data_IF_498601628799
#
_entry.id   IF_498601628799
#
_cell.length_a   1.000
_cell.length_b   1.000
_cell.length_c   1.000
_cell.angle_alpha   90.00
_cell.angle_beta   90.00
_cell.angle_gamma   90.00
#
_symmetry.space_group_name_H-M   'P 1'
#
loop_
_entity.id
_entity.type
_entity.pdbx_description
1 polymer ?
#
# COMPACT_ATOMS: atom_id res chain seq x y z
N UNK A 1 19.48 -18.26 23.07
CA UNK A 1 20.01 -17.41 22.42
C UNK A 1 19.31 -16.77 21.12
N UNK A 2 18.45 -15.96 21.18
CA UNK A 2 17.95 -15.26 19.90
C UNK A 2 18.73 -14.78 19.29
N UNK A 3 19.29 -15.57 18.30
CA UNK A 3 19.87 -14.68 16.92
C UNK A 3 18.99 -14.02 16.38
N UNK A 4 18.29 -12.85 16.61
CA UNK A 4 18.27 -11.65 15.50
C UNK A 4 19.20 -10.80 14.98
N UNK A 5 19.06 -10.86 13.66
CA UNK A 5 19.61 -9.79 12.87
C UNK A 5 19.86 -8.50 13.50
N UNK A 6 21.13 -8.33 13.63
CA UNK A 6 21.51 -7.22 14.01
C UNK A 6 20.99 -5.18 12.91
N UNK A 7 21.31 -6.18 11.57
CA UNK A 7 20.25 -5.07 11.31
C UNK A 7 19.34 -5.55 10.02
N UNK A 8 18.44 -4.72 10.47
CA UNK A 8 17.22 -5.12 9.24
C UNK A 8 17.45 -4.04 8.10
N UNK A 9 17.53 -5.34 6.64
CA UNK A 9 17.56 -4.05 5.69
C UNK A 9 16.06 -4.75 4.77
N UNK A 10 15.51 -3.14 4.74
CA UNK A 10 14.48 -3.54 3.38
C UNK A 10 14.78 -3.54 1.91
N UNK A 11 14.81 -4.73 2.16
CA UNK A 11 15.02 -4.70 0.44
C UNK A 11 13.55 -5.10 -0.43
N UNK A 12 12.71 -4.56 -0.26
CA UNK A 12 11.21 -4.87 -0.93
C UNK A 12 10.71 -3.19 -0.62
N UNK A 13 10.17 -2.40 -1.67
CA UNK A 13 9.18 -0.92 -1.48
C UNK A 13 7.68 -1.47 -1.98
N UNK A 14 6.86 -1.55 -1.36
CA UNK A 14 5.27 -1.85 -1.90
C UNK A 14 4.83 -0.44 -2.18
N UNK A 15 4.55 -0.16 -3.13
CA UNK A 15 3.63 1.44 -3.19
C UNK A 15 2.58 0.89 -3.51
N UNK A 16 1.17 0.99 -2.89
CA UNK A 16 -0.30 1.49 -3.09
C UNK A 16 -0.45 2.38 -4.09
N UNK A 17 -0.95 2.12 -5.33
CA UNK A 17 -1.16 3.36 -6.01
C UNK A 17 -3.08 3.02 -6.41
N UNK A 18 -3.53 4.19 -5.61
CA UNK A 18 -4.63 4.33 -6.20
C UNK A 18 -5.14 4.55 -7.95
N UNK A 19 -6.07 3.47 -8.67
CA UNK A 19 -7.05 3.26 -9.48
C UNK A 19 -8.10 4.14 -9.42
N UNK A 20 -8.93 4.24 -10.38
CA UNK A 20 -10.36 4.62 -10.88
C UNK A 20 -11.52 4.47 -9.96
N UNK A 21 -11.77 3.17 -9.49
CA UNK A 21 -12.55 2.70 -8.89
C UNK A 21 -12.37 3.29 -6.66
N UNK A 22 -11.25 3.77 -6.68
CA UNK A 22 -10.90 4.75 -5.31
C UNK A 22 -11.78 5.55 -5.53
N UNK A 23 -11.44 6.20 -6.95
CA UNK A 23 -11.55 7.56 -7.10
C UNK A 23 -12.88 8.07 -7.25
N UNK A 24 -13.94 6.99 -7.79
CA UNK A 24 -15.01 6.59 -8.14
C UNK A 24 -16.04 6.81 -7.05
N UNK A 25 -15.48 5.42 -6.08
CA UNK A 25 -15.81 5.45 -4.54
C UNK A 25 -15.69 6.87 -3.92
N UNK A 26 -14.57 7.53 -3.77
CA UNK A 26 -14.73 8.65 -2.76
C UNK A 26 -15.44 9.91 -3.20
N UNK A 27 -16.04 9.72 -5.04
CA UNK A 27 -16.51 10.95 -5.47
C UNK A 27 -18.49 10.54 -5.41
N UNK A 28 -18.66 8.88 -5.01
CA UNK A 28 -19.69 8.70 -4.27
C UNK A 28 -20.24 8.79 -3.31
N UNK A 29 -19.52 8.66 -2.19
CA UNK A 29 -19.85 8.44 -1.17
C UNK A 29 -19.42 9.66 -0.07
N UNK A 30 -18.89 10.87 -0.58
CA UNK A 30 -18.57 12.50 -0.49
C UNK A 30 -19.86 13.35 -0.73
N UNK A 31 -20.39 13.53 0.29
CA UNK A 31 -21.72 14.46 0.31
C UNK A 31 -21.21 15.59 -0.21
N UNK A 32 -19.95 15.67 -0.03
CA UNK A 32 -19.36 17.40 -1.36
C UNK A 32 -17.93 16.94 -1.70
N UNK A 33 -18.01 16.22 -2.69
CA UNK A 33 -16.82 15.76 -3.26
C UNK A 33 -15.68 16.51 -3.55
N UNK A 34 -14.55 16.58 -3.58
CA UNK A 34 -13.16 17.56 -4.19
C UNK A 34 -12.91 17.28 -5.41
N UNK A 35 -12.90 18.67 -6.47
CA UNK A 35 -13.07 18.10 -7.59
C UNK A 35 -11.01 17.52 -7.67
N UNK A 36 -11.17 16.52 -7.45
CA UNK A 36 -10.20 15.32 -7.63
C UNK A 36 -9.76 14.51 -8.69
N UNK A 37 -8.43 14.78 -8.92
CA UNK A 37 -7.71 13.73 -10.10
C UNK A 37 -7.53 12.85 -9.86
N UNK A 38 -7.55 12.00 -10.67
CA UNK A 38 -6.57 10.22 -10.30
C UNK A 38 -5.06 11.06 -9.99
N UNK A 39 -4.41 11.34 -10.97
CA UNK A 39 -3.21 11.75 -10.32
C UNK A 39 -3.12 12.41 -8.76
N UNK A 40 -3.93 13.43 -8.66
CA UNK A 40 -3.64 13.98 -7.14
C UNK A 40 -3.83 13.34 -6.19
N UNK A 41 -4.67 12.11 -6.58
CA UNK A 41 -4.91 11.30 -5.65
C UNK A 41 -3.79 10.28 -5.49
N UNK A 42 -3.17 10.07 -6.39
CA UNK A 42 -1.48 9.37 -6.38
C UNK A 42 -0.39 10.46 -5.68
N UNK A 43 -0.79 11.58 -5.44
CA UNK A 43 0.62 12.11 -4.67
C UNK A 43 0.48 12.01 -3.46
N UNK A 44 -0.01 11.36 -2.50
CA UNK A 44 -0.41 11.19 -1.42
C UNK A 44 -0.99 9.92 -1.26
N UNK A 45 0.10 8.62 -2.13
CA UNK A 45 0.76 7.65 -1.90
C UNK A 45 1.35 6.85 -0.97
N UNK A 46 0.76 5.61 -0.50
CA UNK A 46 1.43 5.08 1.00
C UNK A 46 2.37 4.11 0.38
N UNK A 47 4.14 4.02 1.13
CA UNK A 47 4.82 3.25 0.75
C UNK A 47 5.14 2.27 1.84
N UNK A 48 5.28 1.21 2.03
CA UNK A 48 5.56 0.19 2.73
C UNK A 48 7.12 -0.42 2.48
N UNK A 49 8.20 -0.11 3.33
CA UNK A 49 9.55 -0.59 3.50
C UNK A 49 9.26 -2.35 4.15
N UNK A 50 9.47 -3.21 3.46
CA UNK A 50 9.36 -4.84 3.80
C UNK A 50 11.31 -5.44 3.90
N UNK A 51 11.19 -6.09 4.79
CA UNK A 51 12.45 -6.64 5.35
C UNK A 51 12.31 -8.64 4.96
N UNK A 52 11.21 -8.70 4.57
CA UNK A 52 11.11 -10.17 4.20
C UNK A 52 10.99 -9.68 2.80
N UNK A 53 11.87 -11.34 2.63
CA UNK A 53 12.18 -11.55 1.35
C UNK A 53 10.42 -11.94 0.60
N UNK A 54 10.35 -11.06 -0.60
CA UNK A 54 8.81 -11.64 -1.39
C UNK A 54 9.42 -11.71 -2.93
N UNK A 55 8.92 -13.31 -3.39
CA UNK A 55 9.46 -13.16 -4.80
C UNK A 55 8.19 -13.11 -6.00
N UNK A 56 7.73 -11.59 -5.82
CA UNK A 56 7.07 -11.18 -6.80
C UNK A 56 6.41 -10.66 -6.27
N UNK A 57 5.17 -10.43 -7.62
CA UNK A 57 4.08 -9.81 -7.45
C UNK A 57 3.01 -10.41 -6.08
N UNK A 58 2.39 -11.75 -6.64
CA UNK A 58 1.47 -12.14 -6.02
C UNK A 58 2.24 -12.34 -4.48
N UNK A 59 3.48 -12.56 -3.70
CA UNK A 59 3.83 -12.13 -2.20
C UNK A 59 3.59 -10.59 -1.63
N UNK A 60 4.21 -10.22 -2.48
CA UNK A 60 3.71 -8.48 -2.41
C UNK A 60 1.91 -8.24 -2.10
N UNK A 61 1.31 -8.85 -2.93
CA UNK A 61 -0.20 -8.94 -3.19
C UNK A 61 -0.79 -9.61 -1.53
N UNK A 62 -0.33 -10.89 -1.47
CA UNK A 62 -0.28 -11.32 -0.33
C UNK A 62 -0.01 -10.64 1.09
N UNK A 63 1.25 -10.38 1.35
CA UNK A 63 1.73 -9.46 2.45
C UNK A 63 1.21 -7.92 2.90
N UNK A 64 -0.22 -7.36 1.61
CA UNK A 64 -0.72 -5.79 1.32
C UNK A 64 -2.13 -6.38 2.19
N UNK A 65 -2.78 -7.44 1.39
CA UNK A 65 -3.80 -8.95 2.15
C UNK A 65 -3.94 -9.07 3.61
N UNK A 66 -2.89 -9.65 3.92
CA UNK A 66 -2.75 -10.15 5.49
C UNK A 66 -2.48 -8.51 6.11
N UNK A 67 -1.61 -7.83 6.33
CA UNK A 67 -1.66 -6.03 6.98
C UNK A 67 -3.12 -4.98 6.69
N UNK A 68 -3.89 -5.33 5.91
CA UNK A 68 -5.32 -5.03 6.13
C UNK A 68 -6.63 -5.82 6.48
N UNK A 69 -6.31 -7.12 6.68
CA UNK A 69 -7.66 -8.00 7.19
C UNK A 69 -7.50 -7.80 8.90
N UNK A 70 -6.62 -7.22 9.99
CA UNK A 70 -6.87 -6.60 10.65
C UNK A 70 -7.80 -5.55 10.85
N UNK A 71 -8.08 -5.19 9.69
CA UNK A 71 -9.97 -3.92 10.37
C UNK A 71 -10.64 -4.57 9.50
#
# INVERSE_FOLDING_TARGET
MHNSPRFTINRHLIILMPKQPVLDWIKRVDPNPPNLTLDQLRLEQNAFLISDDLDGQQDAEKWVQRRWQMF
#
